data_IF_919648166125
#
_entry.id   IF_919648166125
#
_cell.length_a   1.000
_cell.length_b   1.000
_cell.length_c   1.000
_cell.angle_alpha   90.00
_cell.angle_beta   90.00
_cell.angle_gamma   90.00
#
_symmetry.space_group_name_H-M   'P 1'
#
loop_
_entity.id
_entity.type
_entity.pdbx_description
1 polymer ?
#
# COMPACT_ATOMS: atom_id res chain seq x y z
N UNK A 1 -5.34 -75.94 -10.38
CA UNK A 1 -5.16 -75.60 -12.09
C UNK A 1 -4.01 -74.35 -12.54
N UNK A 2 -3.34 -75.02 -13.14
CA UNK A 2 -2.15 -74.07 -13.82
C UNK A 2 -2.25 -73.69 -14.88
N UNK A 3 -2.30 -72.19 -15.43
CA UNK A 3 -1.42 -71.86 -16.64
C UNK A 3 -1.41 -70.02 -16.36
N UNK A 4 -0.11 -69.89 -16.52
CA UNK A 4 0.83 -70.39 -17.54
C UNK A 4 0.66 -69.84 -18.93
N UNK A 5 0.89 -68.43 -19.10
CA UNK A 5 1.37 -67.79 -20.34
C UNK A 5 2.10 -66.82 -20.07
N UNK A 6 3.24 -66.86 -21.55
CA UNK A 6 4.75 -66.65 -21.81
C UNK A 6 5.15 -65.54 -22.39
N UNK A 7 6.40 -65.17 -22.22
CA UNK A 7 6.82 -63.80 -22.45
C UNK A 7 6.78 -63.29 -24.25
N UNK A 8 6.44 -62.16 -24.50
CA UNK A 8 7.04 -61.58 -25.33
C UNK A 8 7.94 -60.24 -24.90
N UNK A 9 9.74 -60.35 -25.01
CA UNK A 9 10.30 -59.41 -25.27
C UNK A 9 10.25 -58.29 -25.61
N UNK A 10 9.87 -57.20 -25.65
CA UNK A 10 10.18 -55.42 -26.70
C UNK A 10 11.69 -54.81 -26.12
N UNK A 11 12.85 -55.77 -27.24
CA UNK A 11 13.53 -54.07 -27.24
C UNK A 11 13.78 -53.37 -28.06
N UNK A 12 13.49 -52.23 -27.10
CA UNK A 12 13.58 -50.56 -27.96
C UNK A 12 14.21 -50.36 -28.08
N UNK A 13 15.45 -50.02 -29.67
CA UNK A 13 16.61 -49.44 -29.43
C UNK A 13 16.79 -48.10 -28.79
N UNK A 14 18.03 -48.16 -27.90
CA UNK A 14 18.76 -46.86 -27.94
C UNK A 14 18.81 -46.06 -28.90
N UNK A 15 17.99 -44.38 -28.92
CA UNK A 15 18.21 -43.36 -29.68
C UNK A 15 19.21 -42.76 -29.27
N UNK A 16 20.47 -42.12 -29.47
CA UNK A 16 21.22 -40.88 -28.91
C UNK A 16 20.55 -39.23 -29.58
N UNK A 17 20.86 -38.24 -29.10
CA UNK A 17 20.67 -37.53 -29.33
C UNK A 17 19.80 -36.36 -28.76
N UNK A 18 19.22 -35.17 -28.12
CA UNK A 18 20.08 -34.03 -28.02
C UNK A 18 20.30 -33.69 -26.65
N UNK A 19 21.40 -33.36 -25.96
CA UNK A 19 21.65 -32.67 -24.77
C UNK A 19 21.58 -31.17 -25.28
N UNK A 20 20.01 -31.00 -24.95
CA UNK A 20 19.47 -29.57 -24.68
C UNK A 20 19.52 -29.05 -22.99
N UNK A 21 20.88 -28.13 -23.27
CA UNK A 21 20.76 -27.41 -21.87
C UNK A 21 19.96 -26.12 -22.14
N UNK A 22 18.47 -26.82 -22.00
CA UNK A 22 17.86 -25.42 -22.02
C UNK A 22 17.91 -24.89 -20.68
N UNK A 23 18.72 -23.63 -20.78
CA UNK A 23 18.53 -22.81 -19.54
C UNK A 23 17.64 -22.84 -18.68
N UNK A 24 17.28 -23.05 -16.89
CA UNK A 24 16.15 -22.92 -16.48
C UNK A 24 15.93 -21.54 -16.99
N UNK A 25 15.10 -20.86 -17.77
CA UNK A 25 14.50 -19.13 -17.57
C UNK A 25 14.53 -19.19 -16.38
N UNK A 26 15.13 -17.98 -15.92
CA UNK A 26 15.11 -17.15 -14.54
C UNK A 26 14.03 -16.70 -14.66
N UNK A 27 12.73 -16.82 -14.70
CA UNK A 27 11.78 -15.76 -14.29
C UNK A 27 11.83 -15.60 -12.95
N UNK A 28 12.98 -14.54 -12.86
CA UNK A 28 12.89 -13.49 -11.45
C UNK A 28 11.31 -12.29 -12.06
N UNK A 29 10.19 -12.75 -11.23
CA UNK A 29 9.52 -12.24 -11.43
C UNK A 29 9.91 -10.78 -11.30
N UNK A 30 9.45 -9.63 -12.36
CA UNK A 30 9.50 -8.79 -12.15
C UNK A 30 8.84 -7.74 -10.88
N UNK A 31 9.87 -7.40 -10.11
CA UNK A 31 9.42 -6.61 -8.98
C UNK A 31 8.88 -5.81 -8.87
N UNK A 32 7.61 -5.71 -7.78
CA UNK A 32 6.17 -4.97 -7.77
C UNK A 32 6.71 -3.88 -7.72
N UNK A 33 7.12 -3.00 -8.55
CA UNK A 33 7.30 -1.67 -7.71
C UNK A 33 6.13 -0.64 -8.05
N UNK A 34 6.19 0.77 -7.00
CA UNK A 34 5.25 1.62 -7.14
C UNK A 34 5.84 2.99 -6.89
N UNK A 35 5.43 3.95 -6.80
CA UNK A 35 6.03 5.62 -6.15
C UNK A 35 5.01 5.86 -5.06
N UNK A 36 5.41 6.59 -3.91
CA UNK A 36 4.67 7.54 -3.47
C UNK A 36 4.26 8.61 -3.78
N UNK A 37 3.05 8.79 -4.20
CA UNK A 37 2.01 10.02 -4.98
C UNK A 37 2.50 11.10 -3.81
N UNK A 38 3.24 11.61 -4.13
CA UNK A 38 3.62 13.28 -3.09
C UNK A 38 4.80 13.16 -2.37
N UNK A 39 4.97 13.71 -1.11
CA UNK A 39 5.85 13.85 -0.01
C UNK A 39 5.81 12.46 0.64
N UNK A 40 7.01 11.98 1.41
CA UNK A 40 7.63 11.18 1.97
C UNK A 40 8.44 11.67 3.38
N UNK A 41 7.46 12.10 4.38
CA UNK A 41 8.52 12.35 5.31
C UNK A 41 9.16 11.47 6.63
N UNK A 42 9.07 9.78 6.51
CA UNK A 42 9.23 9.23 6.76
C UNK A 42 8.44 7.90 7.39
N UNK A 43 7.84 6.89 7.94
CA UNK A 43 7.18 6.22 8.61
C UNK A 43 6.73 6.85 10.27
N UNK A 44 5.69 6.63 10.50
CA UNK A 44 5.11 6.37 12.10
C UNK A 44 3.72 5.67 11.77
N UNK A 45 3.30 5.03 12.81
CA UNK A 45 2.92 3.99 13.28
C UNK A 45 1.31 4.13 12.70
N UNK A 46 1.10 3.30 11.56
CA UNK A 46 -0.16 3.91 10.73
C UNK A 46 -0.51 5.09 10.28
N UNK A 47 0.58 5.41 9.63
CA UNK A 47 0.84 6.33 8.97
C UNK A 47 0.48 5.62 7.30
N UNK A 48 -0.38 6.65 6.37
CA UNK A 48 -0.42 6.28 5.04
C UNK A 48 0.41 7.34 4.52
N UNK A 49 0.46 6.37 2.97
CA UNK A 49 0.29 7.14 1.67
C UNK A 49 0.32 6.33 0.28
N UNK A 50 -0.05 7.36 -0.17
CA UNK A 50 -1.01 7.22 -1.59
C UNK A 50 0.10 6.38 -2.58
N UNK A 51 -0.27 5.71 -2.89
CA UNK A 51 0.82 4.85 -3.93
C UNK A 51 0.35 5.31 -5.40
N UNK A 52 1.33 5.86 -6.33
CA UNK A 52 0.72 6.67 -7.79
C UNK A 52 -0.09 5.12 -8.74
N UNK A 53 0.16 3.61 -8.58
CA UNK A 53 -0.61 2.61 -8.68
C UNK A 53 -1.73 2.42 -8.10
N UNK A 54 -2.25 3.75 -7.75
CA UNK A 54 -3.93 3.35 -6.62
C UNK A 54 -3.81 2.33 -5.18
N UNK A 55 -2.49 1.60 -4.93
CA UNK A 55 -2.89 1.45 -3.68
C UNK A 55 -2.41 2.23 -2.48
N UNK A 56 -2.50 2.31 -1.16
CA UNK A 56 -2.23 2.67 -0.30
C UNK A 56 -0.89 1.91 0.48
N UNK A 57 0.21 2.43 1.13
CA UNK A 57 1.18 2.35 1.86
C UNK A 57 0.99 2.55 3.24
N UNK A 58 0.98 1.56 4.10
CA UNK A 58 1.00 1.83 5.76
C UNK A 58 2.03 0.86 5.88
N UNK A 59 2.31 2.00 6.93
CA UNK A 59 3.55 2.47 7.82
C UNK A 59 3.49 1.57 9.06
N UNK A 60 3.83 0.55 9.29
CA UNK A 60 3.99 -0.31 10.48
C UNK A 60 5.39 -0.18 11.49
N UNK A 61 6.23 0.71 11.40
CA UNK A 61 7.02 1.31 12.12
C UNK A 61 7.10 2.83 12.47
N UNK A 62 8.55 3.47 12.66
CA UNK A 62 8.65 5.06 13.53
C UNK A 62 9.98 4.93 12.47
N UNK A 63 10.38 5.45 11.38
CA UNK A 63 11.24 5.70 11.10
C UNK A 63 11.34 7.19 9.97
N UNK A 64 12.20 8.70 10.10
CA UNK A 64 12.21 9.42 9.79
C UNK A 64 12.98 9.02 8.23
N UNK A 65 12.47 9.52 7.14
CA UNK A 65 13.41 10.11 6.21
C UNK A 65 12.71 11.31 4.80
N UNK A 66 13.10 12.05 4.21
CA UNK A 66 12.58 12.85 3.76
C UNK A 66 13.48 12.68 2.00
N UNK A 67 11.37 12.28 1.33
CA UNK A 67 12.09 12.26 -0.45
C UNK A 67 10.33 12.65 -0.65
N UNK A 68 10.77 13.13 -2.00
CA UNK A 68 9.63 13.73 -3.10
C UNK A 68 9.37 12.61 -4.04
N UNK A 69 8.31 12.14 -3.68
CA UNK A 69 7.75 10.75 -5.39
C UNK A 69 8.48 9.58 -4.70
N UNK A 70 8.98 8.97 -3.85
CA UNK A 70 10.37 7.96 -3.34
C UNK A 70 9.70 6.61 -4.21
N UNK A 71 10.30 5.91 -4.56
CA UNK A 71 10.33 4.38 -5.23
C UNK A 71 9.94 3.69 -4.35
N UNK A 72 8.86 2.65 -4.11
CA UNK A 72 8.52 1.73 -3.48
C UNK A 72 8.98 0.49 -4.16
N UNK A 73 9.44 -0.36 -3.50
CA UNK A 73 9.76 -1.59 -3.93
C UNK A 73 9.10 -2.49 -3.08
N UNK A 74 8.04 -3.33 -3.31
CA UNK A 74 7.20 -4.78 -2.65
C UNK A 74 8.21 -5.98 -2.45
N UNK A 75 8.78 -5.95 -1.11
CA UNK A 75 9.73 -7.07 -0.75
C UNK A 75 8.63 -8.07 -0.26
N UNK A 76 8.27 -7.69 -0.04
CA UNK A 76 6.86 -9.13 0.99
C UNK A 76 5.39 -7.97 1.36
N UNK A 77 4.50 -9.09 2.14
CA UNK A 77 3.54 -8.49 2.74
C UNK A 77 3.44 -7.51 3.64
N UNK A 78 4.42 -7.17 4.71
CA UNK A 78 4.72 -6.15 5.44
C UNK A 78 6.66 -5.52 5.31
N UNK A 79 7.06 -5.63 4.08
CA UNK A 79 8.56 -5.49 4.28
C UNK A 79 8.44 -4.85 3.12
N UNK A 80 8.78 -3.54 2.74
CA UNK A 80 8.85 -2.45 1.28
C UNK A 80 10.44 -2.04 1.34
N UNK A 81 11.08 -1.67 0.20
CA UNK A 81 12.16 -0.89 -0.41
C UNK A 81 11.59 0.62 -0.02
N UNK A 82 11.95 1.57 0.46
CA UNK A 82 11.57 3.20 0.14
C UNK A 82 13.15 3.66 -0.41
N UNK A 83 13.15 4.52 -1.36
CA UNK A 83 14.64 4.82 -1.79
C UNK A 83 15.79 3.51 -1.16
N UNK A 84 15.86 2.62 -1.56
CA UNK A 84 16.86 1.84 -1.25
C UNK A 84 16.33 1.42 0.63
N UNK A 85 16.01 1.99 1.03
CA UNK A 85 16.16 1.19 2.74
C UNK A 85 14.84 1.06 2.84
N UNK A 86 14.67 -0.26 4.25
CA UNK A 86 13.64 -1.12 4.07
C UNK A 86 13.05 -0.79 5.57
N UNK A 87 11.47 -0.78 4.64
CA UNK A 87 10.53 -0.14 6.50
C UNK A 87 9.74 -1.44 6.25
N UNK A 88 8.98 -1.81 7.47
CA UNK A 88 8.05 -2.72 8.34
C UNK A 88 6.66 -1.55 7.39
N UNK A 89 6.13 -2.08 6.31
CA UNK A 89 5.05 -1.47 5.81
C UNK A 89 4.47 -2.59 4.83
N UNK A 90 3.17 -2.18 4.94
CA UNK A 90 2.27 -2.94 3.69
C UNK A 90 1.91 -2.55 2.75
N UNK A 91 1.28 -2.59 1.66
CA UNK A 91 0.39 -2.09 0.67
C UNK A 91 -0.84 -2.85 0.36
N UNK A 92 -1.98 -2.14 0.61
CA UNK A 92 -3.37 -2.41 0.59
C UNK A 92 -4.14 -2.02 -0.52
N UNK A 93 -5.31 -3.03 -0.75
CA UNK A 93 -6.35 -2.17 -1.95
C UNK A 93 -7.16 -0.94 -1.00
N UNK A 94 -7.59 0.18 -1.60
CA UNK A 94 -8.16 1.26 -1.53
C UNK A 94 -8.36 2.42 -2.67
N UNK A 95 -9.17 3.48 -2.12
CA UNK A 95 -9.15 4.65 -2.67
C UNK A 95 -8.85 5.96 -1.51
N UNK A 96 -7.97 7.08 -2.01
CA UNK A 96 -8.07 7.62 -1.99
C UNK A 96 -8.99 9.23 -2.74
N UNK A 97 -9.35 9.99 -1.81
CA UNK A 97 -10.31 10.94 -1.91
C UNK A 97 -8.96 12.12 -1.51
N UNK A 98 -9.36 13.13 -2.59
CA UNK A 98 -8.22 14.47 -2.01
C UNK A 98 -9.60 15.42 -2.37
N UNK A 99 -9.53 16.58 -1.14
CA UNK A 99 -9.84 17.93 -1.00
C UNK A 99 -9.24 18.53 0.04
N UNK A 100 -9.87 19.72 0.36
CA UNK A 100 -9.30 20.61 1.45
C UNK A 100 -9.76 20.80 2.34
N UNK A 101 -9.83 20.98 3.58
CA UNK A 101 -10.52 22.27 4.57
C UNK A 101 -11.47 23.57 4.01
N UNK A 102 -12.42 23.98 3.69
CA UNK A 102 -13.14 24.70 3.14
C UNK A 102 -13.04 26.46 3.55
N UNK A 103 -11.72 26.70 5.35
CA UNK A 103 -11.48 27.48 5.46
C UNK A 103 -10.78 27.33 6.34
N UNK A 104 -10.08 28.18 7.57
CA UNK A 104 -9.06 28.08 8.29
C UNK A 104 -9.28 26.70 9.21
N UNK A 105 -7.94 26.27 9.29
CA UNK A 105 -8.45 25.04 10.20
C UNK A 105 -7.21 25.24 11.45
N UNK A 106 -8.07 25.13 12.69
CA UNK A 106 -7.34 25.20 13.74
C UNK A 106 -7.25 24.64 14.67
N UNK A 107 -6.79 23.14 13.91
CA UNK A 107 -6.87 21.92 14.73
C UNK A 107 -8.32 21.31 14.92
N UNK A 108 -7.90 19.83 15.54
CA UNK A 108 -9.03 18.99 15.80
C UNK A 108 -9.85 19.81 17.74
N UNK A 109 -10.77 19.87 18.07
CA UNK A 109 -11.25 19.65 19.54
C UNK A 109 -12.56 18.64 19.20
N UNK A 110 -12.57 17.75 20.55
CA UNK A 110 -13.39 17.22 20.59
C UNK A 110 -15.09 18.14 20.05
N UNK A 111 -15.79 16.93 19.19
CA UNK A 111 -16.93 17.08 18.60
C UNK A 111 -17.15 18.78 17.60
N UNK A 112 -16.17 18.71 17.57
CA UNK A 112 -15.60 20.59 16.15
C UNK A 112 -15.71 19.38 15.12
N UNK A 113 -16.82 20.22 14.60
CA UNK A 113 -16.97 19.73 13.12
C UNK A 113 -16.29 20.41 11.65
N UNK A 114 -15.56 19.80 10.87
CA UNK A 114 -14.58 20.59 10.14
C UNK A 114 -15.38 20.32 8.56
N UNK A 115 -15.36 21.72 7.77
CA UNK A 115 -16.02 21.17 6.36
C UNK A 115 -14.74 20.91 5.57
N UNK A 116 -15.17 19.99 4.76
CA UNK A 116 -14.77 20.26 3.34
C UNK A 116 -15.26 20.72 2.26
N UNK A 117 -14.39 20.77 1.32
CA UNK A 117 -14.23 21.59 -0.43
C UNK A 117 -15.11 21.05 -1.10
N UNK A 118 -15.49 19.16 -0.83
CA UNK A 118 -16.43 18.13 -1.61
C UNK A 118 -17.15 18.24 -0.94
N UNK A 119 -18.07 18.93 0.40
CA UNK A 119 -19.28 18.73 0.94
C UNK A 119 -19.22 17.77 2.23
N UNK A 120 -18.41 16.73 2.39
CA UNK A 120 -18.38 16.50 3.72
C UNK A 120 -18.15 16.99 4.77
N UNK A 121 -18.48 16.93 5.86
CA UNK A 121 -17.97 17.00 7.16
C UNK A 121 -17.52 16.12 7.86
N UNK A 122 -16.24 16.62 8.76
CA UNK A 122 -15.72 15.87 9.71
C UNK A 122 -15.91 16.64 11.18
N UNK A 123 -15.93 15.11 12.02
CA UNK A 123 -16.49 15.86 13.44
C UNK A 123 -15.48 15.12 14.00
N UNK A 124 -14.40 15.76 14.41
CA UNK A 124 -13.33 15.76 15.54
C UNK A 124 -13.42 14.70 16.78
N UNK A 125 -12.84 13.58 16.98
CA UNK A 125 -13.06 13.04 18.33
C UNK A 125 -11.71 12.70 19.11
N UNK A 126 -10.76 13.53 18.51
CA UNK A 126 -9.20 13.56 19.34
C UNK A 126 -9.38 15.11 19.56
N UNK A 127 -8.33 15.98 20.33
CA UNK A 127 -7.80 16.85 20.62
C UNK A 127 -6.44 16.95 19.77
N UNK A 128 -6.02 18.04 18.78
CA UNK A 128 -4.88 18.35 18.46
C UNK A 128 -4.81 19.82 17.69
N UNK A 129 -3.86 20.61 18.03
CA UNK A 129 -4.02 21.93 17.63
C UNK A 129 -2.65 22.11 16.48
N UNK A 130 -3.19 22.87 15.42
CA UNK A 130 -2.67 23.19 14.46
C UNK A 130 -3.66 24.03 13.57
N UNK A 131 -2.67 25.02 13.28
CA UNK A 131 -2.81 26.49 12.40
C UNK A 131 -2.62 26.02 10.54
N UNK A 132 -3.55 26.36 9.85
CA UNK A 132 -3.37 26.03 8.54
C UNK A 132 -4.89 27.14 7.84
N UNK A 133 -4.46 27.62 7.01
CA UNK A 133 -5.40 28.00 5.63
C UNK A 133 -5.53 26.84 4.68
N UNK A 134 -7.19 26.62 5.01
CA UNK A 134 -7.29 25.48 3.57
C UNK A 134 -6.62 24.43 3.45
N UNK A 135 -5.88 23.52 4.67
CA UNK A 135 -5.16 22.50 4.25
C UNK A 135 -5.30 21.58 3.52
N UNK A 136 -5.14 20.68 2.29
CA UNK A 136 -5.16 19.44 2.00
C UNK A 136 -6.05 18.25 3.01
N UNK A 137 -6.66 17.47 2.66
CA UNK A 137 -7.14 16.54 3.36
C UNK A 137 -7.13 15.55 2.17
N UNK A 138 -6.60 14.45 2.96
CA UNK A 138 -6.83 13.05 2.13
C UNK A 138 -7.92 12.20 3.18
N UNK A 139 -8.74 11.48 2.27
CA UNK A 139 -9.49 10.30 3.07
C UNK A 139 -9.19 9.10 2.19
N UNK A 140 -8.11 8.01 3.09
CA UNK A 140 -7.88 6.75 3.12
C UNK A 140 -9.08 5.82 2.98
N UNK A 141 -9.46 5.00 2.01
CA UNK A 141 -10.59 4.12 2.29
C UNK A 141 -10.20 3.17 2.05
N UNK A 142 -10.14 2.22 3.18
CA UNK A 142 -9.38 0.67 3.29
C UNK A 142 -10.48 0.05 2.91
N UNK A 143 -10.36 -1.27 1.80
CA UNK A 143 -10.97 -2.11 1.83
C UNK A 143 -11.24 -3.02 3.13
N UNK A 144 -12.52 -3.12 3.66
CA UNK A 144 -12.54 -4.10 4.72
C UNK A 144 -12.32 -3.57 6.36
N UNK A 145 -11.39 -2.29 6.26
CA UNK A 145 -10.95 -1.73 7.29
C UNK A 145 -11.56 -0.19 7.56
N UNK A 146 -12.10 0.42 6.69
CA UNK A 146 -12.52 1.81 7.13
C UNK A 146 -12.21 2.86 6.53
N UNK A 147 -12.15 4.07 7.08
CA UNK A 147 -11.80 5.02 6.54
C UNK A 147 -10.47 5.61 7.30
N UNK A 148 -9.57 6.74 7.08
CA UNK A 148 -8.81 7.02 7.92
C UNK A 148 -8.72 9.30 7.04
N UNK A 149 -8.37 9.66 7.90
CA UNK A 149 -8.50 11.04 7.16
C UNK A 149 -7.26 11.57 7.68
N UNK A 150 -6.87 12.21 7.00
CA UNK A 150 -5.23 12.80 7.09
C UNK A 150 -5.66 14.42 6.58
N UNK A 151 -5.43 15.41 7.79
CA UNK A 151 -5.33 17.34 7.42
C UNK A 151 -3.95 17.49 7.58
N UNK A 152 -3.20 18.22 6.40
CA UNK A 152 -1.78 18.00 6.42
C UNK A 152 -1.32 17.61 6.59
N UNK A 153 -1.34 15.97 6.00
CA UNK A 153 -0.46 15.15 6.25
C UNK A 153 -0.58 14.42 8.00
N UNK A 154 -1.16 14.65 8.92
CA UNK A 154 -1.19 14.45 10.06
C UNK A 154 -2.80 13.37 10.23
N UNK A 155 -2.69 12.59 10.58
CA UNK A 155 -3.93 11.30 11.23
C UNK A 155 -4.90 12.18 12.01
N UNK A 156 -6.14 12.39 11.69
CA UNK A 156 -6.88 12.91 12.89
C UNK A 156 -7.79 11.60 13.05
N UNK A 157 -8.67 11.38 14.13
CA UNK A 157 -9.63 10.79 14.52
C UNK A 157 -11.35 11.20 14.30
N UNK A 158 -11.79 10.43 14.00
CA UNK A 158 -13.45 11.28 13.85
C UNK A 158 -14.39 10.49 12.72
N UNK A 159 -15.31 11.10 12.64
CA UNK A 159 -16.66 10.57 11.86
C UNK A 159 -17.06 11.50 10.40
N UNK A 160 -17.09 11.03 9.70
CA UNK A 160 -17.77 11.64 8.27
C UNK A 160 -18.63 11.63 8.25
N UNK A 161 -19.62 12.88 7.86
CA UNK A 161 -20.77 12.87 7.15
C UNK A 161 -21.11 13.42 5.45
N UNK A 162 -21.89 13.04 5.23
CA UNK A 162 -21.86 13.95 4.18
C UNK A 162 -23.29 15.00 4.66
N UNK A 163 -23.03 16.21 3.34
CA UNK A 163 -24.44 16.95 3.97
C UNK A 163 -25.88 16.97 2.78
#
# INVERSE_FOLDING_TARGET
MKSGHTWRTATIAVGFAVVGWGAPYDQASAADRTRIDGEFEGCDYDQMYALTDGRILVCGEYQYQYAYSPEVIVLDEATVLIDKKEYRAATVAGNVYRTNVSAEFNGCEHDKYISFDNGLIFQCSTYHYQYAYRPKVEIFVISGQGYQVTIHGKKYAGKLFKR
#
